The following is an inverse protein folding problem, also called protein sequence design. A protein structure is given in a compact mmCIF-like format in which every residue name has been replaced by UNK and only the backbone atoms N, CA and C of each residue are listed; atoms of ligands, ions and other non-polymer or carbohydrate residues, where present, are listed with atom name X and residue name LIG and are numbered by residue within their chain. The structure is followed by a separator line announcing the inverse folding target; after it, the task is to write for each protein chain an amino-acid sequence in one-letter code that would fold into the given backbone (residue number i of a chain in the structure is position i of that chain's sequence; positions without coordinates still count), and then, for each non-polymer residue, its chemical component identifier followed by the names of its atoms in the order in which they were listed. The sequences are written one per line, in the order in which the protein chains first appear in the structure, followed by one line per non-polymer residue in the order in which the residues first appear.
data_IF_372732346684
#
_entry.id   IF_372732346684
#
_cell.length_a   1.000
_cell.length_b   1.000
_cell.length_c   1.000
_cell.angle_alpha   90.00
_cell.angle_beta   90.00
_cell.angle_gamma   90.00
#
_symmetry.space_group_name_H-M   'P 1'
#
loop_
_entity.id
_entity.type
_entity.pdbx_description
1 polymer ?
#
# COMPACT_ATOMS: atom_id res chain seq x y z
N UNK A 1 6.13 3.99 5.83
CA UNK A 1 4.90 3.03 5.78
C UNK A 1 3.62 3.66 5.53
N UNK A 2 3.33 4.70 5.01
CA UNK A 2 2.05 5.50 5.30
C UNK A 2 1.25 4.87 4.13
N UNK A 3 1.64 3.85 3.43
CA UNK A 3 0.29 3.32 2.31
C UNK A 3 0.35 1.54 2.49
N UNK A 4 0.73 0.94 3.57
CA UNK A 4 0.85 -0.40 3.92
C UNK A 4 -0.81 -0.74 4.49
N UNK A 5 -1.47 -1.77 3.45
CA UNK A 5 -2.68 -2.33 3.71
C UNK A 5 -2.49 -3.59 3.93
N UNK A 6 -2.65 -3.79 5.35
CA UNK A 6 -2.94 -4.62 6.71
C UNK A 6 -3.92 -5.82 6.24
N UNK A 7 -3.46 -6.77 5.65
CA UNK A 7 -4.38 -7.62 4.51
C UNK A 7 -4.79 -8.60 5.34
N UNK A 8 -4.02 -9.52 6.43
CA UNK A 8 -3.95 -10.09 7.64
C UNK A 8 -5.36 -9.67 8.36
N UNK A 9 -5.23 -8.49 8.65
CA UNK A 9 -6.26 -7.81 10.13
C UNK A 9 -7.23 -7.92 9.30
N UNK A 10 -7.70 -7.06 7.51
CA UNK A 10 -8.53 -7.23 7.09
C UNK A 10 -9.30 -9.25 6.91
N UNK A 11 -9.00 -9.66 6.69
CA UNK A 11 -8.83 -11.23 6.68
C UNK A 11 -9.90 -11.83 7.86
N UNK A 12 -9.42 -11.52 8.56
CA UNK A 12 -9.40 -11.42 10.32
C UNK A 12 -10.84 -10.84 11.03
N UNK A 13 -10.91 -9.32 10.20
CA UNK A 13 -12.36 -9.04 9.96
C UNK A 13 -13.39 -9.31 9.71
N UNK A 14 -13.05 -9.55 8.28
CA UNK A 14 -14.29 -10.30 7.91
C UNK A 14 -14.49 -11.93 7.57
N UNK A 15 -13.46 -12.99 8.40
CA UNK A 15 -13.56 -14.19 9.11
C UNK A 15 -14.37 -14.08 10.21
N UNK A 16 -15.75 -14.88 10.46
CA UNK A 16 -16.24 -14.40 11.43
C UNK A 16 -16.04 -15.76 12.56
N UNK A 17 -16.24 -15.62 14.28
CA UNK A 17 -15.46 -16.31 14.58
C UNK A 17 -16.48 -17.77 14.74
N UNK A 18 -17.36 -18.03 14.28
CA UNK A 18 -17.73 -19.18 14.25
C UNK A 18 -17.67 -20.04 12.88
N UNK A 19 -16.56 -19.28 11.97
CA UNK A 19 -16.48 -19.69 10.58
C UNK A 19 -14.74 -19.85 10.38
N UNK A 20 -14.19 -20.36 11.48
CA UNK A 20 -12.88 -20.66 11.44
C UNK A 20 -12.30 -21.62 10.22
N UNK A 21 -13.24 -22.31 9.68
CA UNK A 21 -12.50 -23.42 8.80
C UNK A 21 -11.91 -23.11 8.04
N UNK A 22 -10.47 -23.32 7.87
CA UNK A 22 -9.20 -23.34 6.55
C UNK A 22 -9.80 -23.14 5.46
N UNK A 23 -10.36 -23.60 5.08
CA UNK A 23 -10.68 -24.01 3.36
C UNK A 23 -11.33 -22.01 3.12
N UNK A 24 -12.24 -21.56 4.46
CA UNK A 24 -13.01 -20.49 4.02
C UNK A 24 -12.09 -19.24 4.48
N UNK A 25 -10.82 -19.38 5.09
CA UNK A 25 -9.87 -18.59 5.09
C UNK A 25 -9.31 -18.14 4.00
N UNK A 26 -8.81 -19.54 3.46
CA UNK A 26 -7.81 -19.30 2.16
C UNK A 26 -8.87 -18.99 1.16
N UNK A 27 -10.10 -19.11 1.39
CA UNK A 27 -11.13 -18.21 -0.08
C UNK A 27 -11.31 -16.95 0.47
N UNK A 28 -11.56 -16.22 1.31
CA UNK A 28 -11.32 -15.15 1.68
C UNK A 28 -9.91 -14.11 1.69
N UNK A 29 -8.84 -15.12 1.37
CA UNK A 29 -7.13 -14.33 1.44
C UNK A 29 -7.23 -14.57 -0.10
N UNK A 30 -7.44 -15.31 -0.83
CA UNK A 30 -7.77 -15.35 -2.54
C UNK A 30 -8.32 -14.45 -2.88
N UNK A 31 -9.61 -13.91 -2.58
CA UNK A 31 -10.42 -13.14 -2.79
C UNK A 31 -9.57 -11.07 -2.32
N UNK A 32 -8.64 -11.24 -1.74
CA UNK A 32 -7.98 -10.09 -0.90
C UNK A 32 -6.71 -10.16 -1.75
N UNK A 33 -5.93 -11.21 -2.28
CA UNK A 33 -4.78 -11.54 -3.16
C UNK A 33 -4.78 -10.10 -3.88
N UNK A 34 -5.67 -9.85 -4.78
CA UNK A 34 -5.47 -8.64 -5.78
C UNK A 34 -5.16 -7.66 -5.46
N UNK A 35 -6.03 -7.21 -4.44
CA UNK A 35 -6.12 -5.70 -3.52
C UNK A 35 -4.50 -5.79 -2.94
N UNK A 36 -3.69 -7.09 -2.42
CA UNK A 36 -2.54 -7.04 -1.94
C UNK A 36 -1.77 -6.28 -2.87
N UNK A 37 -2.11 -7.22 -4.30
CA UNK A 37 -0.86 -6.95 -5.29
C UNK A 37 -0.87 -5.40 -5.88
N UNK A 38 -2.15 -5.00 -5.88
CA UNK A 38 -2.35 -3.39 -6.52
C UNK A 38 -1.66 -2.54 -5.66
N UNK A 39 -1.61 -2.66 -4.27
CA UNK A 39 -1.20 -2.30 -2.83
C UNK A 39 0.26 -2.11 -3.19
N UNK A 40 0.84 -3.25 -3.74
CA UNK A 40 2.49 -2.87 -3.44
C UNK A 40 2.81 -2.45 -4.87
N UNK A 41 2.12 -2.31 -5.85
CA UNK A 41 2.27 -1.47 -6.86
C UNK A 41 2.02 -0.18 -7.22
N UNK A 42 0.59 0.50 -6.32
CA UNK A 42 0.64 1.71 -5.54
C UNK A 42 1.55 2.56 -4.79
N UNK A 43 2.35 1.26 -3.69
CA UNK A 43 3.24 1.64 -2.73
C UNK A 43 4.63 2.02 -3.48
N UNK A 44 4.74 1.37 -4.74
CA UNK A 44 6.07 1.99 -5.55
C UNK A 44 5.73 2.74 -6.34
N UNK A 45 4.69 2.92 -7.14
CA UNK A 45 4.58 4.47 -7.77
C UNK A 45 4.59 5.53 -6.61
N UNK A 46 3.79 5.69 -5.33
CA UNK A 46 3.85 7.08 -4.63
C UNK A 46 4.80 6.69 -3.93
N UNK A 47 6.02 6.70 -3.70
CA UNK A 47 7.43 6.47 -3.26
C UNK A 47 7.84 7.31 -4.46
N UNK A 48 8.09 6.60 -5.53
CA UNK A 48 8.40 7.39 -7.13
C UNK A 48 8.12 8.94 -7.13
N UNK A 49 6.76 9.13 -7.16
CA UNK A 49 6.20 10.21 -7.18
C UNK A 49 6.67 11.53 -6.36
N UNK A 50 6.58 10.45 -4.43
CA UNK A 50 7.22 11.60 -3.39
C UNK A 50 8.79 11.94 -3.55
N UNK A 51 9.79 11.10 -4.42
CA UNK A 51 11.23 11.21 -4.21
C UNK A 51 10.89 12.51 -5.93
N UNK A 52 10.33 12.51 -6.98
CA UNK A 52 10.53 13.29 -8.18
C UNK A 52 9.86 14.73 -7.56
N UNK A 53 8.99 14.87 -6.98
CA UNK A 53 8.15 15.56 -5.88
C UNK A 53 9.18 16.85 -4.88
N UNK A 54 9.78 15.97 -4.44
CA UNK A 54 11.29 16.39 -3.60
C UNK A 54 12.28 16.80 -4.41
N UNK A 55 12.63 16.29 -5.28
CA UNK A 55 13.61 16.77 -6.69
C UNK A 55 13.45 17.92 -6.75
N UNK A 56 12.01 17.87 -7.13
CA UNK A 56 11.45 19.50 -8.07
C UNK A 56 11.56 20.28 -6.61
N UNK A 57 10.98 20.09 -5.87
CA UNK A 57 11.20 21.27 -4.83
C UNK A 57 12.73 21.68 -4.36
N UNK A 58 13.29 20.82 -4.51
CA UNK A 58 15.22 20.97 -3.97
C UNK A 58 15.38 21.97 -5.44
N UNK A 59 14.94 21.58 -6.55
CA UNK A 59 15.76 22.00 -8.11
C UNK A 59 15.35 24.27 -7.90
N UNK A 60 14.04 24.13 -7.18
CA UNK A 60 13.07 25.36 -7.48
C UNK A 60 13.79 26.07 -6.34
N UNK A 61 14.02 25.78 -5.09
CA UNK A 61 14.81 26.32 -4.07
C UNK A 61 16.12 26.57 -4.01
N UNK A 62 17.51 25.45 -5.16
CA UNK A 62 17.92 25.87 -5.72
C UNK A 62 18.50 27.06 -6.54
N UNK A 63 17.61 26.91 -7.35
CA UNK A 63 17.40 27.98 -8.32
C UNK A 63 17.15 29.70 -8.32
N UNK A 64 15.95 29.55 -6.94
CA UNK A 64 16.03 30.62 -6.32
C UNK A 64 17.18 31.24 -5.51
N UNK A 65 17.90 30.45 -4.84
CA UNK A 65 18.89 30.56 -3.83
C UNK A 65 20.20 31.14 -4.72
N UNK A 66 20.51 30.47 -5.94
CA UNK A 66 21.57 31.15 -6.56
C UNK A 66 21.42 32.16 -7.92
N UNK A 67 19.91 32.50 -7.79
CA UNK A 67 19.79 33.82 -8.54
C UNK A 67 20.24 35.02 -7.64
#
# INVERSE_FOLDING_TARGET
MRYKLPIDRSVNRLVPHYLSGRRFILFVQSCLYPLQSLNERFRTFARERHIEARMTSQVIYFEWFLN
#
